data_IF_109371946099
#
_entry.id   IF_109371946099
#
_cell.length_a   1.000
_cell.length_b   1.000
_cell.length_c   1.000
_cell.angle_alpha   90.00
_cell.angle_beta   90.00
_cell.angle_gamma   90.00
#
_symmetry.space_group_name_H-M   'P 1'
#
loop_
_entity.id
_entity.type
_entity.pdbx_description
1 polymer ?
#
# COMPACT_ATOMS: atom_id res chain seq x y z
N UNK A 1 -7.15 -18.48 24.55
CA UNK A 1 -6.69 -17.62 22.86
C UNK A 1 -6.40 -19.15 22.18
N UNK A 2 -7.29 -19.18 20.85
CA UNK A 2 -7.36 -20.07 19.82
C UNK A 2 -5.66 -20.48 19.22
N UNK A 3 -6.12 -21.68 18.74
CA UNK A 3 -4.79 -21.58 17.40
C UNK A 3 -4.60 -20.54 16.70
N UNK A 4 -5.72 -20.81 15.42
CA UNK A 4 -5.74 -19.47 14.78
C UNK A 4 -5.40 -17.96 15.10
N UNK A 5 -5.30 -17.65 16.26
CA UNK A 5 -5.33 -16.51 17.05
C UNK A 5 -3.76 -16.56 17.46
N UNK A 6 -3.59 -17.54 18.06
CA UNK A 6 -2.21 -17.93 18.06
C UNK A 6 -0.93 -17.56 17.22
N UNK A 7 -1.83 -17.96 16.37
CA UNK A 7 -0.76 -18.07 15.28
C UNK A 7 -0.85 -16.48 14.15
N UNK A 8 -1.75 -16.12 14.35
CA UNK A 8 -2.00 -14.90 13.54
C UNK A 8 -1.17 -13.54 14.48
N UNK A 9 -1.08 -13.92 15.86
CA UNK A 9 -0.55 -12.79 17.14
C UNK A 9 0.58 -13.07 17.04
N UNK A 10 1.52 -14.36 16.94
CA UNK A 10 2.72 -14.45 16.66
C UNK A 10 3.49 -14.12 14.99
N UNK A 11 2.24 -14.37 14.28
CA UNK A 11 3.09 -13.74 12.70
C UNK A 11 3.06 -12.00 13.11
N UNK A 12 2.27 -11.35 13.28
CA UNK A 12 2.78 -10.10 13.73
C UNK A 12 3.86 -9.72 14.65
N UNK A 13 4.09 -9.99 15.40
CA UNK A 13 4.76 -10.30 16.73
C UNK A 13 6.32 -10.24 15.50
N UNK A 14 6.37 -11.36 15.22
CA UNK A 14 7.55 -11.52 14.88
C UNK A 14 8.25 -10.93 13.26
N UNK A 15 7.04 -10.75 12.74
CA UNK A 15 7.50 -9.42 11.49
C UNK A 15 8.33 -8.52 11.23
N UNK A 16 8.99 -8.51 10.53
CA UNK A 16 10.34 -7.92 10.45
C UNK A 16 9.46 -6.36 9.79
N UNK A 17 10.11 -4.96 10.37
CA UNK A 17 9.73 -3.92 9.54
C UNK A 17 10.40 -3.60 8.31
N UNK A 18 9.79 -3.26 7.42
CA UNK A 18 10.65 -3.62 6.23
C UNK A 18 9.52 -1.73 5.13
N UNK A 19 9.68 -0.86 4.12
CA UNK A 19 9.65 0.09 3.64
C UNK A 19 9.69 -0.91 2.38
N UNK A 20 8.34 -0.45 1.74
CA UNK A 20 7.67 -0.94 0.42
C UNK A 20 8.08 0.22 -0.70
N UNK A 21 8.62 -0.20 -1.77
CA UNK A 21 8.55 0.76 -2.99
C UNK A 21 7.17 1.00 -3.84
N UNK A 22 6.66 -0.05 -3.83
CA UNK A 22 5.10 -0.35 -4.55
C UNK A 22 4.74 1.01 -4.77
N UNK A 23 3.95 1.71 -3.49
CA UNK A 23 3.15 2.95 -3.83
C UNK A 23 4.15 3.83 -4.22
N UNK A 24 5.14 4.30 -4.25
CA UNK A 24 6.11 5.10 -5.60
C UNK A 24 6.24 5.05 -6.52
N UNK A 25 6.07 3.60 -6.86
CA UNK A 25 6.22 3.05 -8.31
C UNK A 25 4.63 3.40 -9.02
N UNK A 26 3.69 3.32 -8.42
CA UNK A 26 2.27 3.19 -8.91
C UNK A 26 2.04 4.37 -8.73
N UNK A 27 2.43 5.62 -8.06
CA UNK A 27 2.19 7.14 -8.34
C UNK A 27 2.89 7.33 -9.15
N UNK A 28 3.94 7.16 -9.39
CA UNK A 28 5.02 7.71 -10.58
C UNK A 28 4.41 7.07 -11.58
N UNK A 29 4.05 6.20 -12.24
CA UNK A 29 3.85 5.74 -13.26
C UNK A 29 2.35 6.22 -13.22
N UNK A 30 1.67 6.72 -12.42
CA UNK A 30 0.33 7.50 -13.11
C UNK A 30 0.22 8.59 -13.27
N UNK A 31 1.44 9.41 -12.46
CA UNK A 31 1.81 10.69 -12.77
C UNK A 31 2.44 11.19 -14.31
N UNK A 32 3.14 9.71 -14.65
CA UNK A 32 3.82 9.89 -16.01
C UNK A 32 2.80 9.95 -16.90
N UNK A 33 1.52 9.50 -16.73
CA UNK A 33 0.56 8.95 -17.67
C UNK A 33 0.33 10.51 -18.74
N UNK A 34 -0.38 10.62 -19.67
CA UNK A 34 -0.88 11.73 -20.28
C UNK A 34 -2.02 12.40 -19.53
N UNK A 35 -3.14 11.18 -19.02
CA UNK A 35 -4.11 11.58 -18.34
C UNK A 35 -3.62 12.17 -17.05
N UNK A 36 -2.67 12.25 -16.14
CA UNK A 36 -2.50 13.14 -15.25
C UNK A 36 -2.68 14.93 -15.93
N UNK A 37 -1.96 15.16 -16.48
CA UNK A 37 -2.10 16.22 -17.62
C UNK A 37 -3.06 17.18 -17.78
N UNK A 38 -3.91 15.70 -18.02
CA UNK A 38 -5.26 15.84 -19.17
C UNK A 38 -6.11 17.07 -18.22
N UNK A 39 -6.78 16.76 -16.53
CA UNK A 39 -7.26 17.16 -15.70
C UNK A 39 -7.03 17.85 -14.77
N UNK A 40 -7.61 18.68 -14.03
CA UNK A 40 -8.12 19.46 -13.27
C UNK A 40 -6.80 18.45 -11.84
N UNK A 41 -6.23 19.62 -11.22
CA UNK A 41 -4.95 19.00 -10.17
C UNK A 41 -5.83 18.14 -8.95
N UNK A 42 -7.16 18.49 -8.53
CA UNK A 42 -8.15 17.92 -7.58
C UNK A 42 -8.55 16.35 -7.94
N UNK A 43 -8.26 16.36 -9.80
CA UNK A 43 -8.91 15.15 -10.15
C UNK A 43 -7.84 13.76 -9.98
N UNK A 44 -6.96 14.55 -10.81
CA UNK A 44 -5.33 13.86 -11.04
C UNK A 44 -5.58 13.17 -9.61
N UNK A 45 -5.30 13.93 -8.85
CA UNK A 45 -5.11 13.48 -7.31
C UNK A 45 -6.30 12.53 -6.37
N UNK A 46 -7.33 12.79 -6.88
CA UNK A 46 -8.58 11.36 -6.95
C UNK A 46 -8.37 10.37 -7.82
N UNK A 47 -7.81 10.44 -9.40
CA UNK A 47 -7.36 9.36 -10.39
C UNK A 47 -6.10 8.34 -9.61
N UNK A 48 -5.33 9.31 -8.73
CA UNK A 48 -3.95 8.57 -8.84
C UNK A 48 -3.99 7.97 -7.77
N UNK A 49 -5.38 8.61 -5.97
CA UNK A 49 -5.41 7.32 -5.44
C UNK A 49 -6.32 5.83 -5.96
N UNK A 50 -7.35 6.07 -6.91
CA UNK A 50 -7.71 5.20 -7.48
C UNK A 50 -6.42 4.06 -8.20
N UNK A 51 -6.09 4.74 -8.41
CA UNK A 51 -4.79 3.94 -9.77
C UNK A 51 -4.27 3.40 -8.15
N UNK A 52 -3.73 3.74 -7.57
CA UNK A 52 -2.90 3.20 -6.41
C UNK A 52 -4.04 1.67 -5.87
N UNK A 53 -5.33 2.02 -5.23
CA UNK A 53 -6.49 1.01 -4.73
C UNK A 53 -6.35 -0.45 -6.11
N UNK A 54 -6.72 0.50 -7.47
CA UNK A 54 -6.80 -1.05 -8.39
C UNK A 54 -5.79 -1.64 -8.42
N UNK A 55 -4.48 -1.15 -8.37
CA UNK A 55 -2.80 -1.93 -8.78
C UNK A 55 -2.36 -2.58 -7.13
N UNK A 56 -2.68 -1.87 -6.05
CA UNK A 56 -1.82 -2.38 -4.94
C UNK A 56 -1.95 -3.73 -4.96
N UNK A 57 -0.84 -4.79 -4.23
CA UNK A 57 -1.02 -5.92 -3.77
C UNK A 57 -1.76 -5.91 -2.87
N UNK A 58 -2.44 -7.12 -2.51
CA UNK A 58 -3.76 -7.13 -1.34
C UNK A 58 -3.05 -8.09 -0.23
N UNK A 59 -2.82 -7.65 0.54
CA UNK A 59 -2.50 -9.07 1.85
C UNK A 59 -3.51 -9.23 2.17
N UNK A 60 -3.23 -10.50 2.09
CA UNK A 60 -4.46 -11.80 2.58
C UNK A 60 -3.87 -13.04 3.24
N UNK A 61 -3.86 -13.28 3.99
CA UNK A 61 -3.23 -14.11 5.21
C UNK A 61 -3.58 -15.25 5.67
N UNK A 62 -3.28 -16.57 5.66
CA UNK A 62 -4.40 -17.42 6.21
C UNK A 62 -4.91 -17.49 7.76
N UNK A 63 -5.74 -17.64 7.70
CA UNK A 63 -6.78 -17.54 9.23
C UNK A 63 -7.10 -16.15 9.70
N UNK A 64 -6.76 -15.58 8.59
CA UNK A 64 -7.57 -13.66 8.79
C UNK A 64 -8.98 -14.17 8.46
N UNK A 65 -9.72 -13.17 9.43
CA UNK A 65 -10.92 -13.12 9.36
C UNK A 65 -11.87 -11.47 9.23
N UNK A 66 -10.58 -10.81 9.70
CA UNK A 66 -10.54 -9.37 8.85
C UNK A 66 -9.24 -9.11 7.79
N UNK A 67 -9.33 -8.64 6.90
CA UNK A 67 -8.29 -8.98 5.81
C UNK A 67 -7.86 -7.78 5.46
N UNK A 68 -6.19 -7.44 4.84
CA UNK A 68 -5.75 -6.42 4.43
C UNK A 68 -4.76 -5.55 5.24
N UNK A 69 -3.92 -5.02 4.52
CA UNK A 69 -2.82 -4.49 5.39
C UNK A 69 -2.72 -3.00 4.66
N UNK A 70 -1.79 -2.17 5.21
CA UNK A 70 -1.15 -0.94 4.82
C UNK A 70 -0.65 -1.32 3.67
N UNK A 71 0.39 -2.53 3.60
CA UNK A 71 1.26 -2.62 2.34
C UNK A 71 0.96 -4.18 2.10
N UNK A 72 2.04 -4.22 1.34
CA UNK A 72 1.85 -6.22 0.70
C UNK A 72 2.30 -7.14 1.60
N UNK A 73 3.11 -6.86 3.01
CA UNK A 73 2.97 -7.52 4.23
C UNK A 73 2.90 -7.37 5.44
N UNK A 74 2.66 -7.65 6.29
CA UNK A 74 2.71 -6.97 7.90
C UNK A 74 3.49 -6.44 8.45
N UNK A 75 4.11 -5.39 8.43
CA UNK A 75 5.08 -4.17 9.14
C UNK A 75 5.71 -3.87 7.56
N UNK A 76 5.03 -4.29 6.29
CA UNK A 76 5.39 -3.44 5.48
C UNK A 76 4.89 -2.64 4.77
N UNK A 77 5.56 -1.14 5.23
CA UNK A 77 4.97 -0.07 4.95
C UNK A 77 4.81 0.89 3.80
N UNK A 78 4.05 1.53 2.79
CA UNK A 78 4.72 2.19 1.83
C UNK A 78 5.87 3.58 1.99
N UNK A 79 5.92 4.10 1.01
CA UNK A 79 6.91 5.09 0.97
C UNK A 79 5.67 6.09 0.63
N UNK A 80 5.84 7.39 0.48
CA UNK A 80 4.89 8.36 -0.04
C UNK A 80 5.65 9.70 -0.79
N UNK A 81 6.40 9.50 -1.78
CA UNK A 81 7.16 10.60 -2.70
C UNK A 81 6.41 11.42 -3.28
N UNK A 82 4.89 11.29 -3.18
CA UNK A 82 4.25 12.74 -3.54
C UNK A 82 3.62 13.46 -2.64
N UNK A 83 4.69 13.13 -1.48
CA UNK A 83 3.96 14.42 0.06
C UNK A 83 5.31 14.96 0.41
N UNK A 84 6.36 14.16 0.30
CA UNK A 84 7.93 14.23 0.92
C UNK A 84 8.63 13.78 0.04
N UNK A 85 9.42 14.40 -0.28
CA UNK A 85 10.89 14.27 -1.16
C UNK A 85 12.26 14.70 -0.34
N UNK A 86 12.17 14.83 0.51
CA UNK A 86 12.97 15.68 1.50
C UNK A 86 14.63 14.56 0.98
N UNK A 87 15.53 14.68 0.32
CA UNK A 87 16.83 15.49 -0.38
C UNK A 87 17.49 15.63 0.88
#
# INVERSE_FOLDING_TARGET
MNERIRKLREQTLTAEPKISAERAKLVTEFYKSPLAGQVSVPVARALAFKYILEHKELCVNDGELIVGERGPAPKETPTYPEISTHT
#
